data_IF_328384763737
#
_entry.id   IF_328384763737
#
_cell.length_a   1.000
_cell.length_b   1.000
_cell.length_c   1.000
_cell.angle_alpha   90.00
_cell.angle_beta   90.00
_cell.angle_gamma   90.00
#
_symmetry.space_group_name_H-M   'P 1'
#
loop_
_entity.id
_entity.type
_entity.pdbx_description
1 polymer ?
#
# COMPACT_ATOMS: atom_id res chain seq x y z
N UNK A 1 2.03 12.05 5.83
CA UNK A 1 3.54 11.41 5.41
C UNK A 1 3.66 10.87 4.42
N UNK A 2 4.82 11.61 3.19
CA UNK A 2 4.60 10.89 2.21
C UNK A 2 5.93 10.76 1.38
N UNK A 3 6.36 9.64 0.93
CA UNK A 3 7.94 9.21 0.35
C UNK A 3 8.26 9.92 -0.55
N UNK A 4 9.55 10.50 -0.87
CA UNK A 4 9.87 11.27 -1.84
C UNK A 4 11.01 10.89 -2.31
N UNK A 5 11.79 9.94 -2.28
CA UNK A 5 12.98 9.39 -3.05
C UNK A 5 12.47 7.69 -3.43
N UNK A 6 12.79 7.87 -4.90
CA UNK A 6 12.53 6.52 -5.72
C UNK A 6 13.95 5.57 -4.58
N UNK A 7 13.90 4.04 -4.71
CA UNK A 7 14.57 2.83 -4.35
C UNK A 7 15.40 3.60 -3.02
N UNK A 8 14.69 3.65 -2.41
CA UNK A 8 15.37 3.58 -0.67
C UNK A 8 13.83 2.87 0.63
N UNK A 9 14.76 2.61 1.23
CA UNK A 9 14.19 2.21 2.61
C UNK A 9 14.08 3.22 3.43
N UNK A 10 12.51 3.19 3.96
CA UNK A 10 12.28 4.11 4.67
C UNK A 10 11.92 3.70 6.17
N UNK A 11 12.57 4.10 7.30
CA UNK A 11 12.36 3.86 8.63
C UNK A 11 12.10 5.51 9.20
N UNK A 12 10.41 5.86 10.12
CA UNK A 12 10.12 6.47 10.68
C UNK A 12 9.42 5.81 11.83
N UNK A 13 9.18 6.26 12.87
CA UNK A 13 8.60 5.58 14.28
C UNK A 13 7.86 7.02 15.16
N UNK A 14 6.61 6.84 15.57
CA UNK A 14 6.07 7.74 16.70
C UNK A 14 5.60 6.99 17.93
N UNK A 15 6.41 7.58 18.66
CA UNK A 15 5.89 6.89 20.21
C UNK A 15 4.74 7.31 20.64
N UNK A 16 4.12 6.67 21.51
CA UNK A 16 2.63 6.79 22.16
C UNK A 16 3.15 6.23 23.62
N UNK A 17 2.05 6.38 24.54
CA UNK A 17 2.34 5.76 26.24
C UNK A 17 2.16 4.61 25.57
N UNK A 18 2.39 3.53 26.48
CA UNK A 18 2.69 1.92 26.41
C UNK A 18 1.51 1.71 26.82
N UNK A 19 0.70 0.70 26.27
CA UNK A 19 -0.19 -0.04 26.79
C UNK A 19 -0.38 -1.66 26.79
N UNK A 20 -1.11 -2.17 26.78
CA UNK A 20 -1.29 -3.91 26.40
C UNK A 20 -2.90 -4.17 26.10
N UNK A 21 -2.97 -5.04 25.00
CA UNK A 21 -4.02 -5.21 25.26
C UNK A 21 -4.80 -6.61 25.44
N UNK A 22 -4.19 -6.66 26.50
CA UNK A 22 -4.55 -8.53 27.08
C UNK A 22 -6.27 -8.06 27.70
N UNK A 23 -7.41 -8.78 27.09
CA UNK A 23 -8.44 -8.83 27.37
C UNK A 23 -8.72 -7.80 27.41
N UNK A 24 -9.12 -7.09 25.84
CA UNK A 24 -9.07 -5.96 24.90
C UNK A 24 -9.29 -5.99 23.81
N UNK A 25 -10.15 -5.78 23.05
CA UNK A 25 -10.04 -5.66 21.64
C UNK A 25 -8.75 -4.46 21.70
N UNK A 26 -8.04 -5.23 20.33
CA UNK A 26 -7.29 -3.90 19.40
C UNK A 26 -7.31 -3.83 18.10
N UNK A 27 -7.77 -2.39 18.01
CA UNK A 27 -8.22 -1.95 16.73
C UNK A 27 -6.89 -1.18 16.16
N UNK A 28 -6.14 -1.61 15.03
CA UNK A 28 -5.55 -0.29 14.33
C UNK A 28 -5.53 0.17 12.82
N UNK A 29 -5.74 1.24 12.57
CA UNK A 29 -5.95 1.52 11.48
C UNK A 29 -5.23 3.00 10.95
N UNK A 30 -5.43 2.94 9.70
CA UNK A 30 -4.45 4.32 8.93
C UNK A 30 -4.87 3.92 7.38
N UNK A 31 -4.68 5.57 6.49
CA UNK A 31 -4.80 5.21 5.12
C UNK A 31 -4.03 5.16 4.55
N UNK A 32 -3.65 4.65 3.45
CA UNK A 32 -2.33 4.60 2.31
C UNK A 32 -3.14 5.31 1.23
N UNK A 33 -2.57 5.91 0.63
CA UNK A 33 -2.54 6.49 -0.95
C UNK A 33 -1.49 5.98 -1.62
N UNK A 34 -1.48 5.17 -2.64
CA UNK A 34 -0.19 4.75 -3.73
C UNK A 34 -0.65 5.85 -4.98
N UNK A 35 -0.33 7.41 -5.04
CA UNK A 35 -0.72 8.06 -6.16
C UNK A 35 0.07 7.72 -7.69
N UNK A 36 1.35 7.67 -6.77
CA UNK A 36 2.14 6.94 -8.66
C UNK A 36 1.78 5.96 -8.97
N UNK A 37 0.75 4.94 -8.83
CA UNK A 37 0.43 3.88 -9.17
C UNK A 37 1.39 2.89 -8.93
N UNK A 38 1.51 2.34 -7.35
CA UNK A 38 2.59 2.04 -7.18
C UNK A 38 3.29 0.20 -8.05
N UNK A 39 4.64 0.07 -8.64
CA UNK A 39 4.49 -1.24 -8.95
C UNK A 39 5.61 -2.10 -8.14
N UNK A 40 6.23 -1.70 -7.58
CA UNK A 40 6.94 -1.89 -6.33
C UNK A 40 7.17 -1.52 -5.12
N UNK A 41 6.65 -1.77 -3.72
CA UNK A 41 7.16 -1.38 -2.57
C UNK A 41 5.82 -1.46 -1.30
N UNK A 42 5.97 -1.41 -0.14
CA UNK A 42 5.49 -1.89 0.85
C UNK A 42 4.54 -0.69 1.82
N UNK A 43 3.32 -0.94 1.85
CA UNK A 43 2.77 0.49 2.46
C UNK A 43 2.22 -0.14 4.18
N UNK A 44 3.15 -0.94 4.47
CA UNK A 44 2.35 -1.51 6.21
C UNK A 44 3.50 -1.22 6.95
N UNK A 45 2.53 -0.97 8.35
CA UNK A 45 3.08 -0.47 9.40
C UNK A 45 3.26 -1.67 10.24
N UNK A 46 4.40 -1.24 11.27
CA UNK A 46 5.33 -2.33 12.69
C UNK A 46 4.69 -1.64 14.11
N UNK A 47 3.94 -2.62 14.88
CA UNK A 47 3.91 -1.84 16.22
C UNK A 47 5.14 -2.79 16.87
N UNK A 48 5.85 -1.47 17.86
CA UNK A 48 7.23 -2.35 18.38
C UNK A 48 6.98 -2.49 19.74
N UNK A 49 7.95 -3.26 20.86
CA UNK A 49 7.93 -3.22 22.05
C UNK A 49 8.35 -1.82 22.00
N UNK A 50 7.72 -1.31 23.74
CA UNK A 50 7.72 0.29 24.40
C UNK A 50 9.42 0.38 24.64
N UNK A 51 10.21 -0.48 24.91
CA UNK A 51 11.86 -0.45 25.16
C UNK A 51 12.63 0.22 23.59
N UNK A 52 12.56 -0.12 22.40
CA UNK A 52 12.82 -0.20 21.36
C UNK A 52 13.52 1.30 20.89
N UNK A 53 14.63 1.22 20.72
CA UNK A 53 15.83 2.52 20.29
C UNK A 53 15.23 2.97 18.62
N UNK A 54 14.27 4.00 18.52
CA UNK A 54 13.80 4.11 17.40
C UNK A 54 14.79 4.71 16.63
N UNK A 55 16.14 5.58 16.84
CA UNK A 55 17.17 6.02 16.34
C UNK A 55 17.66 4.83 15.68
N UNK A 56 17.83 3.71 16.01
CA UNK A 56 18.42 2.62 15.59
C UNK A 56 17.46 1.40 14.62
N UNK A 57 16.02 2.16 14.24
CA UNK A 57 15.38 1.32 13.36
C UNK A 57 15.75 0.32 12.65
N UNK A 58 15.35 -0.86 12.22
CA UNK A 58 15.88 -1.22 10.99
C UNK A 58 15.21 -2.71 10.91
N UNK A 59 15.59 -3.52 9.99
CA UNK A 59 14.48 -4.43 9.42
C UNK A 59 14.34 -5.50 10.31
N UNK A 60 15.49 -5.87 10.90
CA UNK A 60 15.78 -6.77 11.85
C UNK A 60 15.13 -6.57 13.51
N UNK A 61 14.71 -4.93 13.49
CA UNK A 61 14.25 -4.49 14.86
C UNK A 61 12.95 -5.39 14.83
N UNK A 62 13.06 -6.06 16.59
CA UNK A 62 12.03 -6.86 17.03
C UNK A 62 10.23 -5.80 16.75
N UNK A 63 9.36 -6.89 16.16
CA UNK A 63 7.97 -6.07 16.23
C UNK A 63 6.80 -6.48 17.19
N UNK A 64 6.10 -6.45 17.15
CA UNK A 64 4.17 -7.46 17.54
C UNK A 64 3.76 -7.74 16.39
N UNK A 65 3.59 -6.58 15.64
CA UNK A 65 2.48 -6.61 14.86
C UNK A 65 3.14 -5.99 13.66
N UNK A 66 2.84 -6.58 12.51
CA UNK A 66 3.09 -6.01 11.06
C UNK A 66 1.95 -6.03 10.23
N UNK A 67 0.88 -4.40 9.66
CA UNK A 67 0.23 -5.08 9.39
C UNK A 67 -0.09 -3.94 8.05
N UNK A 68 -0.62 -4.42 6.88
CA UNK A 68 -0.55 -3.31 5.88
C UNK A 68 -0.56 -4.14 4.19
N UNK A 69 -0.81 -3.28 3.28
CA UNK A 69 -0.89 -3.76 1.74
C UNK A 69 1.11 -3.65 1.29
N UNK A 70 1.45 -4.69 1.00
CA UNK A 70 2.42 -4.70 -0.12
C UNK A 70 2.02 -5.37 -1.44
N UNK A 71 2.70 -4.34 -1.96
CA UNK A 71 2.97 -4.15 -3.41
C UNK A 71 4.35 -5.00 -4.29
N UNK A 72 3.88 -5.67 -5.19
CA UNK A 72 5.67 -6.06 -5.96
C UNK A 72 5.54 -6.83 -7.30
N UNK A 73 5.78 -5.97 -8.39
CA UNK A 73 4.92 -6.66 -9.82
C UNK A 73 4.04 -7.51 -9.67
N UNK A 74 3.83 -8.24 -10.42
CA UNK A 74 2.47 -9.24 -10.91
C UNK A 74 2.27 -10.12 -9.52
N UNK A 75 3.24 -10.14 -8.73
CA UNK A 75 3.28 -11.83 -7.69
C UNK A 75 2.63 -11.34 -6.21
N UNK A 76 3.05 -10.39 -6.07
CA UNK A 76 2.78 -10.03 -4.91
C UNK A 76 2.04 -8.69 -4.58
N UNK A 77 0.42 -8.64 -4.30
CA UNK A 77 -0.33 -7.85 -4.06
C UNK A 77 -1.36 -8.30 -2.89
N UNK A 78 -0.98 -8.45 -1.68
CA UNK A 78 -1.52 -8.82 -0.45
C UNK A 78 -1.58 -8.28 0.54
N UNK A 79 -2.16 -8.14 1.59
CA UNK A 79 -1.70 -7.44 2.92
C UNK A 79 -1.78 -8.35 3.94
N UNK A 80 -0.57 -8.07 4.48
CA UNK A 80 0.39 -8.37 5.58
C UNK A 80 0.01 -8.54 6.35
N UNK A 81 -0.24 -9.43 7.26
CA UNK A 81 -0.73 -9.39 8.73
C UNK A 81 0.04 -10.91 9.42
N UNK A 82 0.94 -9.91 10.23
CA UNK A 82 2.38 -10.96 10.82
C UNK A 82 2.11 -10.80 12.08
N UNK A 83 2.01 -11.76 13.23
CA UNK A 83 2.16 -11.28 14.59
C UNK A 83 3.02 -12.27 14.94
N UNK A 84 3.64 -11.83 16.03
CA UNK A 84 4.88 -12.17 16.69
C UNK A 84 4.93 -12.73 18.13
N UNK A 85 4.92 -14.11 18.18
CA UNK A 85 4.61 -15.16 19.24
C UNK A 85 5.83 -16.13 19.51
N UNK A 86 5.47 -16.38 20.87
CA UNK A 86 6.88 -17.44 21.25
C UNK A 86 8.41 -17.34 20.30
N UNK A 87 8.58 -16.16 20.03
CA UNK A 87 9.71 -15.84 19.56
C UNK A 87 9.68 -15.85 18.16
N UNK A 88 8.66 -16.17 17.50
CA UNK A 88 8.58 -16.33 16.15
C UNK A 88 7.77 -15.29 15.46
N UNK A 89 7.96 -15.79 13.99
CA UNK A 89 6.95 -14.49 13.33
C UNK A 89 5.98 -15.72 13.00
N UNK A 90 4.23 -15.06 12.72
CA UNK A 90 3.30 -16.13 12.08
C UNK A 90 2.59 -15.38 11.07
N UNK A 91 2.70 -15.65 10.18
CA UNK A 91 2.01 -14.79 8.79
C UNK A 91 0.19 -15.44 8.98
N UNK A 92 -0.59 -15.03 8.71
CA UNK A 92 -1.90 -15.50 8.26
C UNK A 92 -1.81 -16.07 6.83
N UNK A 93 -2.33 -17.50 6.50
CA UNK A 93 -2.58 -18.30 5.67
C UNK A 93 -3.17 -17.63 4.49
N UNK A 94 -4.27 -16.59 4.91
CA UNK A 94 -5.30 -16.54 3.80
C UNK A 94 -4.45 -15.81 3.00
N UNK A 95 -4.76 -15.47 1.81
CA UNK A 95 -4.22 -14.50 0.78
C UNK A 95 -5.25 -13.06 0.82
N UNK A 96 -5.12 -12.02 1.55
CA UNK A 96 -6.10 -11.24 1.50
C UNK A 96 -5.26 -9.89 0.59
N UNK A 97 -6.12 -9.86 -0.70
CA UNK A 97 -5.59 -8.48 -1.50
C UNK A 97 -5.56 -7.46 -1.15
N UNK A 98 -4.92 -6.29 -1.48
CA UNK A 98 -4.46 -5.41 -1.17
C UNK A 98 -5.07 -4.18 -2.68
N UNK A 99 -5.47 -2.89 -2.40
CA UNK A 99 -5.61 -2.19 -3.16
C UNK A 99 -4.56 -2.00 -4.16
N UNK A 100 -4.93 -1.68 -5.35
CA UNK A 100 -4.15 -1.48 -6.39
C UNK A 100 -3.78 0.07 -7.38
N UNK A 101 -4.63 0.76 -6.84
CA UNK A 101 -5.17 2.16 -7.46
C UNK A 101 -4.55 3.02 -6.95
N UNK A 102 -4.32 4.42 -7.53
CA UNK A 102 -4.12 5.86 -7.66
C UNK A 102 -4.72 6.17 -5.73
N UNK A 103 -5.81 5.39 -5.10
CA UNK A 103 -6.51 6.36 -4.73
C UNK A 103 -6.06 6.42 -2.77
N UNK A 104 -6.75 6.63 -2.27
CA UNK A 104 -6.54 6.56 -0.99
C UNK A 104 -7.75 5.51 0.00
N UNK A 105 -6.98 4.30 0.55
CA UNK A 105 -7.61 3.38 1.15
C UNK A 105 -7.42 3.15 2.50
N UNK A 106 -8.39 2.99 3.34
CA UNK A 106 -8.62 2.46 4.76
C UNK A 106 -8.81 1.59 5.13
N UNK A 107 -7.08 0.61 5.56
CA UNK A 107 -7.17 -0.71 6.45
C UNK A 107 -7.02 -0.43 7.68
N UNK A 108 -7.67 -1.47 8.08
CA UNK A 108 -8.20 -1.66 9.39
C UNK A 108 -7.97 -3.25 9.95
N UNK A 109 -7.14 -3.44 10.99
CA UNK A 109 -6.57 -4.79 11.46
C UNK A 109 -7.57 -4.68 13.02
N UNK A 110 -8.25 -6.08 13.29
CA UNK A 110 -9.09 -5.81 14.96
C UNK A 110 -9.04 -6.82 15.39
N UNK A 111 -7.97 -7.49 16.57
CA UNK A 111 -7.88 -8.16 16.67
C UNK A 111 -8.93 -8.45 18.50
N UNK A 112 -9.35 -9.42 18.96
CA UNK A 112 -10.42 -9.56 19.75
C UNK A 112 -9.59 -10.24 20.93
N UNK A 113 -10.49 -10.14 22.22
CA UNK A 113 -9.68 -11.07 23.38
C UNK A 113 -10.46 -12.59 23.00
N UNK A 114 -10.89 -12.74 22.19
CA UNK A 114 -11.49 -13.92 21.87
C UNK A 114 -10.87 -15.24 21.22
N UNK A 115 -9.47 -14.51 20.36
CA UNK A 115 -9.06 -15.20 19.27
C UNK A 115 -9.69 -14.75 17.93
N UNK A 116 -10.70 -14.01 18.06
CA UNK A 116 -10.45 -13.37 16.52
C UNK A 116 -10.31 -12.56 16.28
N UNK A 117 -9.95 -12.24 14.81
CA UNK A 117 -10.07 -10.90 13.74
C UNK A 117 -11.01 -10.64 12.81
N UNK A 118 -10.65 -9.49 12.41
CA UNK A 118 -11.08 -8.91 11.35
C UNK A 118 -10.24 -7.98 10.51
N UNK A 119 -9.92 -7.74 9.04
CA UNK A 119 -9.56 -7.08 8.34
C UNK A 119 -10.18 -6.35 7.22
N UNK A 120 -10.59 -5.35 7.82
CA UNK A 120 -11.39 -4.02 6.69
C UNK A 120 -10.30 -3.60 5.43
N UNK A 121 -11.24 -3.66 4.12
CA UNK A 121 -10.40 -2.57 3.67
C UNK A 121 -11.59 -1.24 2.97
N UNK A 122 -11.62 0.03 3.39
CA UNK A 122 -13.03 0.98 2.63
C UNK A 122 -13.91 0.61 3.55
N UNK A 123 -14.01 0.52 4.95
CA UNK A 123 -14.79 0.36 6.06
C UNK A 123 -15.25 -1.21 5.79
N UNK A 124 -15.06 -2.07 4.74
CA UNK A 124 -15.81 -3.55 4.59
C UNK A 124 -14.78 -4.31 5.02
N UNK A 125 -15.70 -5.27 6.14
CA UNK A 125 -14.68 -6.55 6.06
C UNK A 125 -14.14 -7.49 5.59
N UNK A 126 -13.12 -7.58 4.74
CA UNK A 126 -12.26 -8.08 3.51
C UNK A 126 -11.70 -9.62 4.26
N UNK A 127 -11.82 -9.94 5.37
CA UNK A 127 -11.02 -11.39 6.20
C UNK A 127 -11.39 -11.48 7.34
N UNK A 128 -11.86 -12.45 7.97
CA UNK A 128 -12.27 -12.74 9.53
C UNK A 128 -11.77 -14.12 9.52
N UNK A 129 -11.73 -14.34 10.73
CA UNK A 129 -11.46 -15.86 11.65
C UNK A 129 -10.97 -15.98 12.85
N UNK A 130 -10.41 -16.39 13.36
CA UNK A 130 -9.46 -17.53 13.91
C UNK A 130 -8.50 -16.96 13.98
N UNK A 131 -7.53 -16.58 15.15
CA UNK A 131 -6.13 -16.59 15.24
C UNK A 131 -5.46 -17.38 15.40
N UNK A 132 -6.03 -18.88 15.99
CA UNK A 132 -5.25 -19.61 16.69
C UNK A 132 -5.29 -20.83 14.88
N UNK A 133 -6.16 -20.88 14.05
CA UNK A 133 -6.47 -21.23 12.85
C UNK A 133 -5.37 -21.16 11.74
N UNK A 134 -5.73 -19.72 11.68
CA UNK A 134 -4.93 -18.86 10.28
C UNK A 134 -3.87 -18.70 10.30
N UNK A 135 -3.18 -18.52 11.85
CA UNK A 135 -1.70 -18.52 11.70
C UNK A 135 -1.01 -19.68 12.07
N UNK A 136 -1.93 -20.72 12.34
CA UNK A 136 -0.95 -22.06 12.72
C UNK A 136 -0.82 -22.13 13.71
N UNK A 137 -1.60 -21.37 15.03
CA UNK A 137 -0.70 -21.68 16.63
C UNK A 137 -1.09 -22.68 17.71
N UNK A 138 -2.80 -23.44 16.65
CA UNK A 138 -3.41 -24.67 17.26
C UNK A 138 -2.55 -25.93 17.57
N UNK A 139 -1.46 -25.95 16.55
CA UNK A 139 -0.47 -27.20 16.08
C UNK A 139 0.63 -26.99 17.12
N UNK A 140 1.02 -25.25 17.55
CA UNK A 140 1.93 -25.32 18.46
C UNK A 140 1.68 -25.40 19.74
N UNK A 141 0.67 -25.45 19.92
CA UNK A 141 -0.17 -26.01 21.33
C UNK A 141 -0.04 -27.81 21.55
N UNK A 142 -0.15 -28.17 20.24
CA UNK A 142 0.10 -29.72 20.62
C UNK A 142 1.59 -30.34 20.67
N UNK A 143 2.29 -29.56 19.81
CA UNK A 143 3.67 -30.00 19.49
C UNK A 143 5.20 -29.41 20.26
N UNK A 144 5.01 -30.15 21.59
CA UNK A 144 6.65 -29.89 22.04
C UNK A 144 7.48 -31.34 21.84
N UNK A 145 7.33 -31.64 20.38
CA UNK A 145 8.72 -32.16 20.20
C UNK A 145 9.00 -31.84 18.45
N UNK A 146 9.95 -31.87 18.32
CA UNK A 146 10.90 -31.71 16.71
C UNK A 146 10.29 -30.61 16.15
N UNK A 147 11.45 -29.67 15.99
CA UNK A 147 12.16 -28.94 15.09
C UNK A 147 12.81 -28.82 13.98
N UNK A 148 12.37 -29.21 12.51
CA UNK A 148 13.20 -29.03 11.34
C UNK A 148 12.83 -27.73 11.32
N UNK A 149 13.97 -27.45 10.22
CA UNK A 149 14.13 -26.13 9.87
C UNK A 149 13.78 -26.10 8.53
N UNK A 150 13.46 -24.93 7.55
CA UNK A 150 13.14 -24.73 6.25
C UNK A 150 13.47 -23.76 5.86
N UNK A 151 14.98 -23.60 5.20
CA UNK A 151 15.23 -22.12 4.67
C UNK A 151 14.73 -21.96 3.45
N UNK A 152 14.32 -21.28 3.32
CA UNK A 152 13.05 -20.09 2.29
C UNK A 152 14.31 -19.55 1.18
N UNK A 153 14.72 -19.76 0.34
CA UNK A 153 15.30 -19.36 -0.51
C UNK A 153 14.70 -18.05 -1.21
N UNK A 154 15.38 -16.96 -1.16
CA UNK A 154 14.96 -15.47 -1.42
C UNK A 154 14.47 -16.02 -2.95
N UNK A 155 13.81 -15.56 -3.75
CA UNK A 155 13.44 -15.94 -5.45
C UNK A 155 13.91 -14.18 -5.83
N UNK A 156 14.59 -14.40 -6.82
CA UNK A 156 15.56 -13.72 -7.77
C UNK A 156 14.82 -12.22 -8.08
N UNK A 157 15.78 -10.82 -7.78
CA UNK A 157 15.15 -9.84 -8.13
C UNK A 157 14.65 -9.31 -9.29
N UNK A 158 13.15 -9.56 -9.39
CA UNK A 158 12.69 -8.56 -10.43
C UNK A 158 12.89 -7.06 -10.40
N UNK A 159 13.67 -6.77 -11.55
CA UNK A 159 13.85 -5.24 -11.33
C UNK A 159 12.77 -4.52 -10.84
N UNK A 160 12.14 -4.28 -10.79
CA UNK A 160 10.78 -3.46 -9.94
C UNK A 160 11.45 -2.22 -9.61
N UNK A 161 11.49 -1.00 -10.35
CA UNK A 161 11.60 0.30 -9.64
C UNK A 161 10.82 0.60 -8.21
N UNK A 162 11.30 0.58 -6.95
CA UNK A 162 10.70 1.11 -6.15
C UNK A 162 10.37 2.38 -6.14
N UNK A 163 8.84 3.11 -6.34
CA UNK A 163 8.48 4.57 -6.87
C UNK A 163 8.09 4.95 -5.82
N UNK A 164 8.72 6.53 -4.92
CA UNK A 164 8.17 7.11 -4.25
C UNK A 164 6.82 7.66 -4.35
N UNK A 165 6.11 8.69 -3.65
CA UNK A 165 4.84 9.31 -3.88
C UNK A 165 3.82 8.53 -3.21
N UNK A 166 4.05 7.32 -2.22
CA UNK A 166 2.74 6.81 -1.26
C UNK A 166 2.78 7.88 -0.32
N UNK A 167 1.66 7.81 0.12
CA UNK A 167 1.49 8.74 1.40
C UNK A 167 0.38 7.60 2.27
N UNK A 168 0.72 7.79 3.57
CA UNK A 168 0.42 8.08 4.92
C UNK A 168 -0.28 8.69 5.85
N UNK A 169 -1.89 8.79 6.49
CA UNK A 169 -2.47 9.34 7.13
C UNK A 169 -3.21 8.45 8.01
N UNK A 170 -3.82 9.87 8.54
CA UNK A 170 -5.27 8.79 9.92
C UNK A 170 -4.94 7.72 10.70
N UNK A 171 -3.52 7.19 11.34
CA UNK A 171 -3.37 6.94 11.89
C UNK A 171 -4.41 6.70 13.17
N UNK A 172 -4.68 5.67 13.37
CA UNK A 172 -5.48 5.12 14.76
C UNK A 172 -4.92 3.96 15.27
N UNK A 173 -5.00 3.94 16.84
CA UNK A 173 -4.67 2.84 17.45
C UNK A 173 -5.52 2.92 18.66
N UNK A 174 -6.55 1.95 18.92
CA UNK A 174 -7.85 2.21 19.87
C UNK A 174 -8.15 0.40 19.99
N UNK A 175 -8.65 0.51 21.62
CA UNK A 175 -9.65 -0.70 21.82
C UNK A 175 -11.11 -0.52 21.35
N UNK A 176 -11.66 0.50 20.65
CA UNK A 176 -13.52 0.53 20.05
C UNK A 176 -13.39 0.33 18.68
N UNK A 177 -13.98 -0.48 18.36
CA UNK A 177 -14.42 -0.85 17.18
C UNK A 177 -15.20 0.36 16.57
N UNK A 178 -15.79 0.78 16.99
CA UNK A 178 -17.13 1.73 16.98
C UNK A 178 -16.62 2.91 16.61
N UNK A 179 -15.65 3.60 17.55
CA UNK A 179 -14.88 4.43 17.39
C UNK A 179 -14.31 4.39 16.44
N UNK A 180 -13.31 3.44 15.86
CA UNK A 180 -12.79 3.41 14.67
C UNK A 180 -13.53 3.56 13.00
N UNK A 181 -14.63 2.68 13.19
CA UNK A 181 -15.64 2.61 12.09
C UNK A 181 -16.15 4.34 11.53
N UNK A 182 -16.56 4.90 13.18
CA UNK A 182 -16.71 6.35 12.51
C UNK A 182 -15.56 7.49 12.71
N UNK A 183 -14.28 7.16 13.10
CA UNK A 183 -13.16 8.13 12.86
C UNK A 183 -12.91 7.84 11.15
N UNK A 184 -13.05 6.16 10.76
CA UNK A 184 -12.77 6.00 9.09
C UNK A 184 -13.87 6.54 8.48
N UNK A 185 -15.09 6.84 8.60
CA UNK A 185 -16.06 7.27 8.11
C UNK A 185 -15.85 8.74 7.68
N UNK A 186 -15.64 9.73 9.00
CA UNK A 186 -15.10 11.04 9.31
C UNK A 186 -13.80 11.64 8.36
N UNK A 187 -12.74 10.46 7.90
CA UNK A 187 -11.34 10.83 7.78
C UNK A 187 -11.81 10.53 6.12
N UNK A 188 -11.47 9.09 6.00
CA UNK A 188 -10.92 8.41 4.49
C UNK A 188 -12.31 8.61 3.96
N UNK A 189 -13.71 8.02 4.68
CA UNK A 189 -15.12 8.52 4.29
C UNK A 189 -15.73 9.69 3.44
N UNK A 190 -14.83 11.23 4.24
CA UNK A 190 -14.99 12.43 3.24
C UNK A 190 -14.02 12.62 1.99
N UNK A 191 -12.91 12.11 2.14
CA UNK A 191 -11.86 12.13 1.45
C UNK A 191 -12.12 11.64 -0.04
N UNK A 192 -12.90 10.07 -0.27
CA UNK A 192 -12.85 9.10 -1.57
C UNK A 192 -13.44 10.17 -2.09
N UNK A 193 -14.71 10.66 -1.76
CA UNK A 193 -15.27 11.47 -2.79
C UNK A 193 -14.94 12.40 -3.50
N UNK A 194 -14.17 13.51 -3.33
CA UNK A 194 -13.95 14.57 -4.10
C UNK A 194 -12.55 14.36 -4.55
N UNK A 195 -11.73 13.06 -3.87
CA UNK A 195 -10.38 13.15 -4.58
C UNK A 195 -10.78 12.01 -6.02
N UNK A 196 -12.11 11.32 -5.84
CA UNK A 196 -12.50 10.58 -7.33
C UNK A 196 -12.91 11.95 -8.33
N UNK A 197 -13.77 12.50 -7.69
CA UNK A 197 -13.87 13.76 -8.84
C UNK A 197 -13.12 14.76 -9.30
N UNK A 198 -12.13 15.05 -8.58
CA UNK A 198 -10.87 15.55 -8.91
C UNK A 198 -9.96 14.83 -10.14
N UNK A 199 -9.76 13.49 -9.69
CA UNK A 199 -9.31 12.87 -10.62
C UNK A 199 -9.60 13.05 -12.00
N UNK A 200 -11.23 12.43 -11.58
CA UNK A 200 -11.82 12.44 -13.18
C UNK A 200 -11.97 13.59 -14.11
N UNK A 201 -11.83 14.91 -12.96
CA UNK A 201 -11.65 16.16 -14.03
C UNK A 201 -10.16 16.41 -14.62
N UNK A 202 -9.53 15.94 -13.83
CA UNK A 202 -7.58 16.32 -14.33
C UNK A 202 -7.69 15.32 -15.28
N UNK A 203 -8.23 14.73 -15.51
CA UNK A 203 -7.78 13.11 -16.34
C UNK A 203 -8.92 13.66 -17.52
N UNK A 204 -9.79 14.49 -17.63
CA UNK A 204 -10.40 15.09 -18.74
C UNK A 204 -9.88 16.09 -19.30
N UNK A 205 -9.01 16.86 -18.38
CA UNK A 205 -8.29 18.16 -18.52
C UNK A 205 -7.13 17.43 -19.41
N UNK A 206 -6.37 16.87 -19.09
CA UNK A 206 -5.31 15.79 -19.93
C UNK A 206 -5.49 15.01 -20.97
N UNK A 207 -7.06 14.50 -21.51
CA UNK A 207 -7.26 13.76 -22.86
C UNK A 207 -7.36 15.18 -23.85
N UNK A 208 -8.29 16.07 -23.03
CA UNK A 208 -8.73 17.28 -24.17
C UNK A 208 -7.08 18.03 -24.66
N UNK A 209 -6.22 18.09 -23.69
CA UNK A 209 -4.90 19.08 -23.70
C UNK A 209 -4.29 17.91 -24.65
N UNK A 210 -3.89 16.75 -24.78
CA UNK A 210 -3.23 15.55 -25.33
C UNK A 210 -4.08 15.59 -26.99
N UNK A 211 -5.64 15.57 -27.33
CA UNK A 211 -5.80 16.18 -28.21
C UNK A 211 -5.50 17.08 -29.32
N UNK A 212 -5.86 18.42 -28.04
CA UNK A 212 -5.49 20.14 -29.07
C UNK A 212 -4.02 19.65 -29.04
N UNK A 213 -3.09 18.86 -28.49
CA UNK A 213 -1.99 19.01 -28.71
C UNK A 213 -1.07 18.10 -30.39
N UNK A 214 -2.24 16.79 -30.63
CA UNK A 214 -2.23 16.04 -31.83
C UNK A 214 -2.69 16.79 -32.85
N UNK A 215 -3.97 17.60 -32.76
CA UNK A 215 -4.48 18.21 -33.56
C UNK A 215 -3.60 19.69 -34.16
N UNK A 216 -2.80 20.34 -33.17
CA UNK A 216 -2.22 21.57 -33.59
C UNK A 216 -0.60 20.20 -34.86
N UNK A 217 -0.19 19.42 -33.66
CA UNK A 217 0.96 18.22 -34.88
C UNK A 217 0.48 18.06 -36.52
N UNK A 218 -1.07 17.77 -35.81
CA UNK A 218 -1.40 17.10 -37.65
C UNK A 218 -1.44 18.82 -38.71
N UNK A 219 -2.05 19.39 -38.05
CA UNK A 219 -1.47 20.85 -38.77
C UNK A 219 -0.53 21.63 -39.20
N UNK A 220 0.49 21.44 -38.22
CA UNK A 220 1.56 21.97 -38.46
C UNK A 220 2.78 21.03 -39.72
N UNK A 221 2.49 19.65 -39.60
CA UNK A 221 2.85 18.71 -40.48
C UNK A 221 1.97 19.05 -42.18
N UNK A 222 0.79 19.42 -42.19
CA UNK A 222 0.43 19.86 -43.27
C UNK A 222 1.16 21.87 -43.86
N UNK A 223 1.06 21.96 -43.17
CA UNK A 223 2.13 23.44 -43.18
C UNK A 223 3.48 23.12 -43.70
N UNK A 224 4.14 22.13 -43.29
CA UNK A 224 5.64 21.86 -44.06
C UNK A 224 5.37 20.72 -45.21
N UNK A 225 4.34 20.13 -45.22
CA UNK A 225 4.27 19.37 -46.80
C UNK A 225 3.65 20.35 -47.73
N UNK A 226 3.33 21.86 -47.12
CA UNK A 226 3.25 22.44 -48.75
C UNK A 226 4.72 23.40 -48.98
N UNK A 227 5.27 23.58 -48.32
CA UNK A 227 6.88 23.85 -48.49
C UNK A 227 7.61 23.08 -49.85
N UNK A 228 7.51 22.08 -49.73
CA UNK A 228 7.78 20.88 -50.42
C UNK A 228 7.34 20.60 -51.84
N UNK A 229 6.39 21.15 -52.32
CA UNK A 229 5.36 21.53 -53.46
C UNK A 229 5.90 22.42 -53.93
N UNK A 230 6.37 23.59 -53.80
CA UNK A 230 6.46 25.00 -54.07
C UNK A 230 7.88 25.32 -55.05
N UNK A 231 8.78 23.94 -54.07
CA UNK A 231 10.10 23.66 -54.61
C UNK A 231 10.69 22.88 -55.92
N UNK A 232 9.30 22.09 -55.84
CA UNK A 232 9.66 21.16 -57.12
C UNK A 232 9.25 22.08 -58.47
N UNK A 233 8.28 22.88 -58.26
CA UNK A 233 7.65 23.62 -59.62
C UNK A 233 8.65 24.21 -60.58
N UNK A 234 9.21 25.07 -59.48
CA UNK A 234 10.09 26.13 -60.04
C UNK A 234 11.76 25.69 -60.53
N UNK A 235 11.98 24.36 -60.53
CA UNK A 235 13.11 23.51 -60.73
C UNK A 235 13.08 22.82 -62.25
N UNK A 236 12.12 23.39 -63.03
CA UNK A 236 11.70 22.32 -64.38
C UNK A 236 11.11 23.07 -65.54
N UNK A 237 12.04 24.52 -65.27
CA UNK A 237 11.77 25.39 -66.64
C UNK A 237 13.15 26.32 -66.96
N UNK A 238 14.01 25.98 -66.55
CA UNK A 238 15.58 26.05 -67.09
C UNK A 238 16.34 25.04 -67.25
N UNK A 239 16.88 25.17 -68.96
CA UNK A 239 17.73 24.63 -69.72
C UNK A 239 17.09 22.87 -70.40
#
# INVERSE_FOLDING_TARGET
LQTTQNGRFYAISARFKPFSNKGKTLVIQYTVKHEQKMDCGGGYIKVFPADIDQKNLNEKSQYYIMFGPDICGFDIKKVHVILHFKNQYHENKKLIRCKVDGFTHLYTLILRPDLSYDVKIDGQSIESGSIEYDWNLASLKKEKSLAESKDRKLTEDIKAQVRSGTIFDNFLITDDEEYADNFGKATWGETKGPEREMDAIQSKEEMKKAREEEEEELQSQESDGHKNYFHRFHKRNEL
#
